data_IF_222527298202
#
_entry.id   IF_222527298202
#
_cell.length_a   1.000
_cell.length_b   1.000
_cell.length_c   1.000
_cell.angle_alpha   90.00
_cell.angle_beta   90.00
_cell.angle_gamma   90.00
#
_symmetry.space_group_name_H-M   'P 1'
#
loop_
_entity.id
_entity.type
_entity.pdbx_description
1 polymer ?
#
# COMPACT_ATOMS: atom_id res chain seq x y z
N UNK A 1 -7.31 -11.56 28.82
CA UNK A 1 -6.90 -10.71 27.48
C UNK A 1 -5.47 -10.41 27.44
N UNK A 2 -4.64 -11.56 26.96
CA UNK A 2 -3.50 -11.21 26.91
C UNK A 2 -2.58 -10.20 25.85
N UNK A 3 -2.23 -9.12 26.14
CA UNK A 3 -2.31 -8.23 25.07
C UNK A 3 -1.16 -8.20 24.29
N UNK A 4 -0.44 -9.26 24.81
CA UNK A 4 0.71 -9.52 24.03
C UNK A 4 0.82 -10.20 22.85
N UNK A 5 -0.44 -11.08 22.86
CA UNK A 5 -0.84 -11.52 21.61
C UNK A 5 -1.54 -10.66 20.14
N UNK A 6 -1.88 -9.52 21.00
CA UNK A 6 -2.04 -8.21 19.84
C UNK A 6 -0.97 -7.74 19.25
N UNK A 7 0.17 -7.93 19.67
CA UNK A 7 1.38 -7.48 19.59
C UNK A 7 1.93 -8.12 18.31
N UNK A 8 2.18 -7.41 16.63
CA UNK A 8 2.53 -8.30 15.60
C UNK A 8 3.53 -8.45 16.23
N UNK A 9 4.11 -9.01 16.25
CA UNK A 9 5.46 -9.76 16.48
C UNK A 9 6.66 -10.81 15.75
N UNK A 10 7.61 -10.55 14.57
CA UNK A 10 8.07 -10.89 14.47
C UNK A 10 8.31 -12.52 14.57
N UNK A 11 8.35 -13.26 13.56
CA UNK A 11 8.64 -14.77 13.69
C UNK A 11 9.88 -15.18 14.22
N UNK A 12 10.54 -16.57 14.72
CA UNK A 12 11.84 -16.78 15.29
C UNK A 12 13.05 -16.49 14.17
N UNK A 13 12.62 -16.81 12.79
CA UNK A 13 13.20 -17.00 11.57
C UNK A 13 13.83 -15.43 11.16
N UNK A 14 12.51 -14.24 11.27
CA UNK A 14 12.78 -12.82 11.05
C UNK A 14 13.34 -12.15 12.09
N UNK A 15 13.34 -12.62 13.64
CA UNK A 15 13.92 -11.79 14.56
C UNK A 15 15.27 -12.11 14.31
N UNK A 16 15.97 -13.44 14.04
CA UNK A 16 17.31 -13.91 14.08
C UNK A 16 17.89 -12.70 12.80
N UNK A 17 17.07 -12.52 11.80
CA UNK A 17 17.47 -11.69 10.68
C UNK A 17 17.46 -10.78 10.91
N UNK A 18 16.65 -10.02 11.73
CA UNK A 18 17.01 -8.42 12.70
C UNK A 18 17.87 -8.60 13.55
N UNK A 19 17.99 -9.50 13.79
CA UNK A 19 19.38 -9.37 15.23
C UNK A 19 21.05 -9.23 14.37
N UNK A 20 21.01 -10.31 12.68
CA UNK A 20 21.99 -10.16 12.62
C UNK A 20 22.61 -8.98 11.73
N UNK A 21 21.22 -8.25 10.96
CA UNK A 21 21.33 -6.92 10.64
C UNK A 21 21.69 -5.85 11.77
N UNK A 22 20.99 -5.42 12.94
CA UNK A 22 20.70 -4.91 14.18
C UNK A 22 22.28 -5.06 14.41
N UNK A 23 23.16 -5.64 14.52
CA UNK A 23 24.55 -5.85 15.46
C UNK A 23 25.59 -6.30 14.25
N UNK A 24 25.56 -5.63 12.99
CA UNK A 24 26.36 -5.65 12.22
C UNK A 24 26.95 -6.53 11.56
N UNK A 25 26.39 -7.26 11.59
CA UNK A 25 27.46 -8.86 11.51
C UNK A 25 26.58 -9.23 9.53
N UNK A 26 25.86 -8.73 9.36
CA UNK A 26 25.37 -8.79 7.94
C UNK A 26 25.07 -7.62 7.62
N UNK A 27 25.61 -6.92 6.33
CA UNK A 27 25.36 -5.77 5.67
C UNK A 27 23.65 -6.39 4.85
N UNK A 28 22.81 -5.02 5.07
CA UNK A 28 21.56 -5.68 4.50
C UNK A 28 21.21 -6.15 3.26
N UNK A 29 22.19 -5.83 2.25
CA UNK A 29 22.70 -6.41 1.26
C UNK A 29 22.95 -7.68 0.62
N UNK A 30 23.27 -8.46 2.18
CA UNK A 30 23.33 -10.18 1.71
C UNK A 30 21.90 -10.94 1.95
N UNK A 31 21.17 -10.33 2.26
CA UNK A 31 19.82 -10.70 2.55
C UNK A 31 18.96 -11.11 1.53
N UNK A 32 18.81 -12.93 1.04
CA UNK A 32 17.74 -12.91 -0.01
C UNK A 32 16.64 -12.50 -0.18
N UNK A 33 16.49 -11.89 -1.25
CA UNK A 33 15.71 -11.10 -1.99
C UNK A 33 14.11 -11.90 -1.98
N UNK A 34 14.22 -12.94 -1.79
CA UNK A 34 13.14 -14.15 -1.58
C UNK A 34 12.78 -14.05 -0.38
N UNK A 35 13.24 -13.50 0.70
CA UNK A 35 12.66 -12.99 1.87
C UNK A 35 12.25 -11.71 2.05
N UNK A 36 12.77 -10.53 0.86
CA UNK A 36 11.87 -9.50 1.44
C UNK A 36 10.75 -9.11 0.83
N UNK A 37 9.78 -7.95 0.62
CA UNK A 37 9.03 -7.30 -0.07
C UNK A 37 9.45 -6.77 -0.94
N UNK A 38 9.06 -6.78 -2.42
CA UNK A 38 9.21 -6.27 -3.48
C UNK A 38 7.79 -5.49 -4.37
N UNK A 39 6.67 -4.81 -3.15
CA UNK A 39 5.74 -4.25 -3.84
C UNK A 39 6.27 -3.02 -4.86
N UNK A 40 5.36 -3.05 -5.80
CA UNK A 40 5.64 -2.48 -7.06
C UNK A 40 3.52 -2.11 -7.35
N UNK A 41 3.61 -1.01 -7.95
CA UNK A 41 2.27 -1.02 -8.87
C UNK A 41 1.58 -1.82 -10.01
N UNK A 42 0.95 -2.34 -9.93
CA UNK A 42 0.79 -3.53 -11.12
C UNK A 42 -0.11 -2.97 -12.50
N UNK A 43 -0.94 -1.90 -12.03
CA UNK A 43 -2.29 -1.41 -13.14
C UNK A 43 -1.95 -0.28 -13.36
N UNK A 44 -1.34 0.00 -14.80
CA UNK A 44 -1.56 1.60 -14.85
C UNK A 44 -2.88 2.02 -15.38
N UNK A 45 -3.93 1.42 -14.71
CA UNK A 45 -5.25 2.12 -15.04
C UNK A 45 -5.01 3.54 -14.58
N UNK A 46 -5.20 4.50 -14.69
CA UNK A 46 -5.88 5.71 -14.44
C UNK A 46 -7.46 5.42 -14.31
N UNK A 47 -8.06 5.77 -13.01
CA UNK A 47 -8.95 5.14 -12.81
C UNK A 47 -10.18 5.94 -13.71
N UNK A 48 -9.50 6.99 -13.71
CA UNK A 48 -11.07 8.49 -14.95
C UNK A 48 -12.10 8.37 -13.84
N UNK A 49 -13.04 9.30 -14.68
CA UNK A 49 -14.19 9.57 -13.92
C UNK A 49 -15.39 9.01 -14.80
N UNK A 50 -15.52 7.90 -14.62
CA UNK A 50 -16.73 7.12 -15.10
C UNK A 50 -18.38 7.34 -15.24
N UNK A 51 -18.22 8.60 -13.89
CA UNK A 51 -19.72 9.41 -14.23
C UNK A 51 -19.50 10.67 -15.24
N UNK A 52 -18.30 10.93 -16.04
CA UNK A 52 -18.29 12.20 -16.86
C UNK A 52 -18.57 11.58 -18.47
N UNK A 53 -17.85 10.28 -18.07
CA UNK A 53 -17.78 9.86 -19.19
C UNK A 53 -19.12 8.82 -19.56
N UNK A 54 -19.96 8.98 -18.63
CA UNK A 54 -21.78 8.68 -18.84
C UNK A 54 -22.33 9.67 -19.49
N UNK A 55 -21.97 10.72 -18.80
CA UNK A 55 -22.54 11.88 -18.89
C UNK A 55 -22.23 12.46 -20.43
N UNK A 56 -21.11 12.62 -20.42
CA UNK A 56 -20.32 12.66 -22.13
C UNK A 56 -21.55 12.16 -23.59
N UNK A 57 -21.53 10.34 -22.99
CA UNK A 57 -22.04 9.42 -23.75
C UNK A 57 -23.18 9.59 -24.11
N UNK A 58 -23.79 10.02 -22.88
CA UNK A 58 -25.23 10.02 -22.92
C UNK A 58 -26.00 11.41 -22.75
N UNK A 59 -25.70 12.64 -22.76
CA UNK A 59 -26.07 14.00 -22.21
C UNK A 59 -25.18 14.78 -23.12
N UNK A 60 -24.18 14.42 -23.72
CA UNK A 60 -23.34 15.27 -24.26
C UNK A 60 -22.38 16.02 -23.97
N UNK A 61 -20.98 17.23 -24.55
CA UNK A 61 -19.96 17.59 -24.14
C UNK A 61 -20.49 18.74 -22.90
N UNK A 62 -21.77 19.69 -23.16
CA UNK A 62 -22.00 20.61 -22.46
C UNK A 62 -22.48 20.33 -21.26
N UNK A 63 -23.23 19.03 -21.21
CA UNK A 63 -23.87 18.47 -19.98
C UNK A 63 -22.49 17.99 -19.11
N UNK A 64 -21.38 17.13 -19.42
CA UNK A 64 -20.25 16.88 -18.87
C UNK A 64 -19.38 17.72 -18.66
N UNK A 65 -18.87 18.46 -19.19
CA UNK A 65 -18.68 19.98 -18.64
C UNK A 65 -19.14 20.93 -17.58
N UNK A 66 -20.29 20.75 -17.50
CA UNK A 66 -20.73 20.95 -16.00
C UNK A 66 -20.16 20.02 -14.67
N UNK A 67 -19.85 18.99 -15.11
CA UNK A 67 -19.36 18.06 -13.82
C UNK A 67 -17.98 18.53 -12.89
N UNK A 68 -17.96 19.44 -12.17
CA UNK A 68 -16.83 19.93 -11.67
C UNK A 68 -16.77 18.89 -10.22
N UNK A 69 -15.44 17.88 -10.14
CA UNK A 69 -15.22 16.82 -8.99
C UNK A 69 -13.88 17.43 -8.99
N UNK A 70 -13.19 17.13 -7.58
CA UNK A 70 -11.65 16.86 -7.49
C UNK A 70 -11.20 16.03 -7.78
N UNK A 71 -9.89 15.87 -8.52
CA UNK A 71 -9.26 14.85 -9.41
C UNK A 71 -8.05 14.63 -8.84
N UNK A 72 -7.01 13.70 -9.05
CA UNK A 72 -5.74 13.16 -8.34
C UNK A 72 -4.82 14.79 -9.01
N UNK A 73 -5.14 15.58 -10.12
CA UNK A 73 -4.15 16.58 -10.44
C UNK A 73 -5.13 17.86 -9.43
N UNK A 74 -6.14 17.93 -9.34
CA UNK A 74 -6.85 19.12 -8.87
C UNK A 74 -6.15 19.34 -7.17
N UNK A 75 -5.55 18.28 -6.39
CA UNK A 75 -4.86 18.41 -5.05
C UNK A 75 -3.39 18.43 -5.21
N UNK A 76 -3.12 18.56 -4.04
CA UNK A 76 -1.74 18.61 -3.27
C UNK A 76 -1.22 17.34 -3.27
N UNK A 77 -0.31 16.81 -4.02
CA UNK A 77 0.40 15.51 -4.17
C UNK A 77 0.80 15.29 -2.61
N UNK A 78 0.25 15.03 -1.80
CA UNK A 78 0.59 14.86 -0.25
C UNK A 78 -0.88 14.06 0.54
N UNK A 79 -0.71 13.01 1.73
CA UNK A 79 -1.23 12.96 2.33
C UNK A 79 -2.86 13.66 2.59
N UNK A 80 -2.73 15.13 2.57
CA UNK A 80 -3.84 16.29 2.75
C UNK A 80 -4.73 16.08 1.27
N UNK A 81 -3.99 15.85 0.12
CA UNK A 81 -5.17 16.05 -0.67
C UNK A 81 -5.34 14.71 -1.11
N UNK A 82 -5.04 13.76 -0.69
CA UNK A 82 -5.67 12.08 -0.53
C UNK A 82 -6.37 12.07 0.46
N UNK A 83 -6.44 13.00 1.78
CA UNK A 83 -7.78 13.18 2.57
C UNK A 83 -9.02 13.69 1.99
N UNK A 84 -8.49 15.07 1.27
CA UNK A 84 -9.50 15.55 0.22
C UNK A 84 -10.42 14.93 -0.89
N UNK A 85 -9.75 13.94 -1.38
CA UNK A 85 -10.40 13.20 -2.30
C UNK A 85 -11.30 11.94 -1.83
N UNK A 86 -11.01 11.39 -0.63
CA UNK A 86 -11.64 10.86 0.09
C UNK A 86 -12.81 11.20 1.11
N UNK A 87 -12.68 12.45 1.12
CA UNK A 87 -13.75 13.03 2.22
C UNK A 87 -14.57 14.00 0.58
N UNK A 88 -14.36 13.95 -0.45
CA UNK A 88 -15.13 14.54 -1.04
C UNK A 88 -15.83 12.92 -2.30
N UNK A 89 -15.55 11.75 -1.69
CA UNK A 89 -15.88 10.81 -2.01
C UNK A 89 -15.38 10.12 -3.29
N UNK A 90 -14.53 10.61 -3.82
CA UNK A 90 -14.14 10.10 -5.30
C UNK A 90 -12.90 9.30 -4.90
N UNK A 91 -13.12 8.19 -4.63
CA UNK A 91 -12.16 6.98 -4.70
C UNK A 91 -11.32 6.47 -5.60
N UNK A 92 -12.40 6.96 -6.98
CA UNK A 92 -11.10 6.71 -7.72
C UNK A 92 -10.11 8.12 -8.27
N UNK A 93 -10.06 8.93 -8.09
CA UNK A 93 -9.36 9.89 -8.59
C UNK A 93 -8.14 9.68 -6.82
N UNK A 94 -8.52 9.20 -5.84
CA UNK A 94 -7.66 8.71 -4.51
C UNK A 94 -7.07 7.23 -4.97
N UNK A 95 -7.28 6.86 -5.70
CA UNK A 95 -6.62 5.42 -6.08
C UNK A 95 -5.84 6.05 -6.92
N UNK A 96 -5.66 6.81 -7.56
CA UNK A 96 -4.66 7.92 -8.99
C UNK A 96 -3.74 8.61 -8.30
N UNK A 97 -4.15 9.20 -7.18
CA UNK A 97 -3.21 9.95 -6.12
C UNK A 97 -2.65 8.87 -5.47
N UNK A 98 -3.23 8.22 -5.00
CA UNK A 98 -2.18 7.02 -3.75
C UNK A 98 -1.07 6.06 -5.23
N UNK A 99 -1.39 6.20 -6.01
CA UNK A 99 -0.38 5.54 -7.44
C UNK A 99 0.73 6.35 -6.98
N UNK A 100 0.66 7.47 -7.82
CA UNK A 100 1.48 9.04 -8.21
C UNK A 100 2.56 8.98 -6.69
N UNK A 101 1.63 9.00 -5.42
CA UNK A 101 2.51 8.94 -4.27
C UNK A 101 3.35 8.02 -3.90
N UNK A 102 2.80 6.69 -4.53
CA UNK A 102 3.64 5.37 -3.99
C UNK A 102 5.57 5.38 -4.93
N UNK A 103 5.07 6.30 -6.90
CA UNK A 103 6.27 6.68 -8.00
C UNK A 103 6.89 7.43 -7.09
N UNK A 104 6.49 8.31 -5.92
CA UNK A 104 7.66 9.19 -5.65
C UNK A 104 8.36 8.02 -3.71
N UNK A 105 8.02 7.15 -3.88
CA UNK A 105 8.81 6.73 -3.21
C UNK A 105 9.05 5.19 -3.25
N UNK A 106 9.33 5.11 -5.02
CA UNK A 106 10.00 4.51 -5.74
C UNK A 106 9.35 2.65 -5.73
N UNK A 107 7.92 3.12 -5.74
CA UNK A 107 7.05 1.95 -5.54
C UNK A 107 6.14 1.89 -6.35
N UNK A 108 6.36 2.89 -7.51
CA UNK A 108 5.35 3.02 -8.64
C UNK A 108 5.42 2.07 -9.69
N UNK A 109 4.76 2.16 -11.33
CA UNK A 109 5.07 1.31 -12.27
C UNK A 109 6.14 0.63 -12.69
N UNK A 110 6.32 -0.44 -12.95
CA UNK A 110 7.71 -0.88 -13.23
C UNK A 110 8.74 -1.22 -11.88
N UNK A 111 7.93 -1.36 -10.63
CA UNK A 111 8.91 -1.58 -9.54
C UNK A 111 9.15 -2.90 -8.89
N UNK A 112 7.51 -3.73 -9.59
CA UNK A 112 7.46 -4.80 -8.89
C UNK A 112 8.48 -5.84 -9.21
N UNK A 113 8.62 -6.80 -7.77
CA UNK A 113 9.90 -7.51 -8.15
C UNK A 113 11.12 -6.72 -7.76
N UNK A 114 11.53 -5.64 -7.96
CA UNK A 114 12.58 -4.88 -7.56
C UNK A 114 12.91 -4.31 -5.87
N UNK A 115 14.03 -4.78 -5.49
CA UNK A 115 14.12 -4.43 -3.82
C UNK A 115 13.56 -3.03 -3.64
N UNK A 116 13.01 -2.69 -2.73
CA UNK A 116 12.55 -1.42 -2.21
C UNK A 116 12.53 -1.12 -0.84
N UNK A 117 12.83 0.20 -0.01
CA UNK A 117 12.96 0.69 0.82
C UNK A 117 11.06 1.07 1.37
N UNK A 118 11.09 0.57 2.35
CA UNK A 118 10.23 1.00 2.99
C UNK A 118 10.30 2.21 4.35
N UNK A 119 9.36 3.22 4.31
CA UNK A 119 9.04 4.29 5.28
C UNK A 119 7.59 3.67 6.21
N UNK A 120 7.03 4.68 7.09
CA UNK A 120 5.71 4.97 7.87
C UNK A 120 5.29 5.63 6.40
N UNK A 121 5.13 6.38 5.54
CA UNK A 121 4.72 6.86 4.65
C UNK A 121 4.23 6.00 3.34
N UNK A 122 5.59 5.17 3.19
CA UNK A 122 5.30 4.41 1.62
C UNK A 122 3.94 3.31 2.67
N UNK A 123 4.23 2.54 3.54
CA UNK A 123 3.13 1.50 3.92
C UNK A 123 2.25 1.98 4.14
N UNK A 124 1.98 3.59 4.57
CA UNK A 124 0.29 4.07 5.12
C UNK A 124 -0.53 4.22 3.72
N UNK A 125 0.48 4.68 2.58
CA UNK A 125 -0.30 4.98 1.04
C UNK A 125 -0.85 3.65 0.67
N UNK A 126 0.45 2.20 0.68
CA UNK A 126 -0.06 1.14 0.07
C UNK A 126 -1.46 0.63 0.95
N UNK A 127 -1.42 0.82 2.44
CA UNK A 127 -3.17 0.30 3.08
C UNK A 127 -3.89 1.32 2.59
N UNK A 128 -3.97 2.47 2.22
CA UNK A 128 -4.94 3.20 1.93
C UNK A 128 -5.44 3.05 -0.03
N UNK A 129 -4.06 2.21 -0.75
CA UNK A 129 -4.22 2.31 -2.38
C UNK A 129 -5.12 0.78 -2.01
N UNK A 130 -4.58 0.08 -1.08
CA UNK A 130 -5.27 -1.55 -1.45
C UNK A 130 -6.89 -1.59 -0.46
N UNK A 131 -7.06 -0.46 0.66
CA UNK A 131 -8.45 -0.41 0.68
C UNK A 131 -9.39 0.27 -0.08
N UNK A 132 -8.59 1.58 -0.83
CA UNK A 132 -9.77 1.98 -2.22
C UNK A 132 -9.97 1.14 -3.14
N UNK A 133 -9.13 -0.26 -3.94
CA UNK A 133 -9.60 -0.82 -4.27
C UNK A 133 -10.46 -1.52 -4.33
N UNK A 134 -10.71 -2.34 -2.51
CA UNK A 134 -11.65 -2.89 -2.17
C UNK A 134 -12.89 -2.28 -1.80
N UNK A 135 -12.53 -1.05 -1.71
CA UNK A 135 -13.78 -0.04 -1.97
C UNK A 135 -14.87 0.35 -3.06
N UNK A 136 -13.80 -0.19 -4.18
CA UNK A 136 -13.89 0.23 -5.58
C UNK A 136 -14.82 -1.14 -6.34
N UNK A 137 -14.38 -1.94 -5.75
CA UNK A 137 -14.50 -3.53 -5.71
C UNK A 137 -13.61 -4.23 -6.76
N UNK A 138 -12.45 -3.84 -6.99
CA UNK A 138 -11.02 -4.06 -7.38
C UNK A 138 -10.54 -5.48 -6.79
N UNK A 139 -11.14 -6.14 -6.37
CA UNK A 139 -10.39 -6.96 -5.42
C UNK A 139 -9.69 -8.10 -6.26
N UNK A 140 -9.12 -8.29 -7.29
CA UNK A 140 -8.25 -8.63 -7.88
C UNK A 140 -7.25 -7.96 -8.30
N UNK A 141 -7.30 -6.02 -8.54
CA UNK A 141 -6.45 -5.63 -8.28
C UNK A 141 -5.55 -5.18 -7.16
N UNK A 142 -6.12 -5.45 -5.95
CA UNK A 142 -5.94 -5.27 -4.38
C UNK A 142 -5.27 -6.40 -4.30
N UNK A 143 -5.80 -7.83 -4.29
CA UNK A 143 -4.95 -9.12 -4.63
C UNK A 143 -3.45 -9.36 -5.18
N UNK A 144 -3.33 -8.99 -6.29
CA UNK A 144 -2.03 -8.73 -7.18
C UNK A 144 -1.10 -7.90 -6.84
N UNK A 145 -1.65 -6.62 -6.27
CA UNK A 145 -0.72 -5.45 -5.56
C UNK A 145 -0.50 -6.30 -3.76
N UNK A 146 -0.74 -6.81 -3.60
CA UNK A 146 -1.18 -7.35 -2.21
C UNK A 146 0.16 -8.69 -2.09
N UNK A 147 -0.10 -9.62 -3.16
CA UNK A 147 0.93 -10.52 -2.91
C UNK A 147 2.34 -10.14 -2.36
N UNK A 148 2.76 -9.13 -3.15
CA UNK A 148 4.92 -8.97 -2.73
C UNK A 148 4.70 -8.81 -0.90
N UNK A 149 3.52 -8.94 -0.30
CA UNK A 149 3.51 -8.52 1.16
C UNK A 149 3.89 -9.75 1.73
N UNK A 150 3.44 -10.93 1.11
CA UNK A 150 3.55 -12.50 2.05
C UNK A 150 2.44 -12.28 2.78
N UNK A 151 3.56 -12.42 4.00
CA UNK A 151 2.55 -12.88 5.10
C UNK A 151 2.54 -11.61 5.99
N UNK A 152 3.36 -10.95 5.70
CA UNK A 152 3.58 -9.37 6.56
C UNK A 152 4.39 -9.81 7.85
N UNK A 153 6.05 -10.83 7.80
CA UNK A 153 6.13 -11.03 8.59
C UNK A 153 7.62 -10.70 8.33
N UNK A 154 8.18 -9.92 6.73
CA UNK A 154 9.21 -10.12 6.25
C UNK A 154 10.31 -8.68 6.86
N UNK A 155 11.62 -8.80 7.37
CA UNK A 155 12.44 -8.44 7.84
C UNK A 155 12.31 -6.50 7.63
N UNK A 156 12.10 -6.21 6.03
CA UNK A 156 11.90 -4.99 5.43
C UNK A 156 10.81 -4.18 6.15
N UNK A 157 9.75 -5.06 6.90
CA UNK A 157 9.04 -4.62 7.48
C UNK A 157 9.28 -4.19 8.56
N UNK A 158 10.63 -3.96 9.02
CA UNK A 158 10.69 -3.10 10.72
C UNK A 158 11.53 -2.54 10.95
N UNK A 159 11.90 -2.19 11.77
CA UNK A 159 12.75 -0.89 12.38
C UNK A 159 14.00 -1.07 12.06
N UNK A 160 14.19 -2.32 12.64
CA UNK A 160 15.67 -3.09 12.87
C UNK A 160 16.17 -3.12 11.60
N UNK A 161 15.80 -3.42 10.64
CA UNK A 161 16.22 -3.77 8.97
C UNK A 161 16.87 -2.36 8.49
N UNK A 162 16.60 -1.46 9.05
CA UNK A 162 17.27 -0.24 8.54
C UNK A 162 17.57 0.69 10.02
N UNK A 163 19.06 -0.02 10.44
CA UNK A 163 19.89 0.38 11.31
C UNK A 163 19.95 2.30 11.15
N UNK A 164 20.70 2.23 9.86
CA UNK A 164 20.74 3.85 9.45
C UNK A 164 20.41 4.82 9.15
N UNK A 165 19.15 4.09 9.39
CA UNK A 165 17.97 5.59 8.81
C UNK A 165 16.79 5.50 10.26
N UNK A 166 17.07 4.47 11.02
CA UNK A 166 16.02 4.67 12.34
C UNK A 166 16.96 4.15 13.49
N UNK A 167 18.03 4.89 14.08
CA UNK A 167 18.84 3.96 15.08
C UNK A 167 17.95 3.97 16.24
N UNK A 168 18.36 2.67 16.17
CA UNK A 168 17.12 2.53 18.49
C UNK A 168 15.94 2.11 18.15
N UNK A 169 15.34 1.92 17.39
CA UNK A 169 13.90 2.30 16.80
C UNK A 169 13.64 0.51 16.45
N UNK A 170 12.72 0.14 17.46
CA UNK A 170 12.26 -1.76 17.47
C UNK A 170 10.99 -1.86 16.66
N UNK A 171 10.71 -2.50 16.54
CA UNK A 171 9.36 -3.30 16.25
C UNK A 171 8.71 -3.03 14.36
N UNK A 172 7.59 -3.45 13.81
CA UNK A 172 6.94 -2.80 12.85
C UNK A 172 7.09 -1.86 12.58
N UNK A 173 7.60 -0.92 11.33
CA UNK A 173 7.36 0.37 10.89
C UNK A 173 6.01 0.50 10.85
N UNK A 174 4.92 -0.44 9.88
CA UNK A 174 3.51 -0.14 10.04
C UNK A 174 2.65 0.17 11.67
N UNK A 175 1.86 0.89 11.84
CA UNK A 175 0.88 0.69 12.56
C UNK A 175 0.06 -0.81 13.04
N UNK A 176 0.08 -1.07 14.06
CA UNK A 176 -0.66 -2.38 14.33
C UNK A 176 -2.19 -3.11 13.62
N UNK A 177 -2.75 -1.82 13.68
CA UNK A 177 -3.85 -2.01 12.91
C UNK A 177 -3.96 -2.21 11.38
N UNK A 178 -3.19 -1.48 10.76
CA UNK A 178 -2.86 -1.38 9.42
C UNK A 178 -2.74 -2.96 9.00
N UNK A 179 -1.18 -3.47 10.13
CA UNK A 179 -1.35 -5.13 9.74
C UNK A 179 -2.60 -6.10 10.03
N UNK A 180 -3.66 -5.85 11.07
CA UNK A 180 -4.30 -6.42 10.96
C UNK A 180 -5.40 -6.56 10.02
N UNK A 181 -5.93 -5.18 9.42
CA UNK A 181 -6.37 -4.73 8.85
C UNK A 181 -6.16 -5.22 7.16
N UNK A 182 -4.71 -5.07 6.75
CA UNK A 182 -4.44 -6.09 5.73
C UNK A 182 -4.32 -6.97 5.82
N UNK A 183 -4.69 -7.95 6.75
CA UNK A 183 -4.35 -9.98 6.98
C UNK A 183 -6.50 -9.77 6.59
N UNK A 184 -6.87 -8.79 7.22
CA UNK A 184 -8.34 -8.99 7.12
C UNK A 184 -9.25 -8.51 5.87
N UNK A 185 -8.39 -7.84 5.00
CA UNK A 185 -8.93 -7.20 3.85
C UNK A 185 -8.84 -8.22 2.50
N UNK A 186 -7.83 -8.95 2.46
CA UNK A 186 -7.63 -9.90 1.50
C UNK A 186 -7.92 -11.11 2.07
N UNK A 187 -8.07 -11.71 3.79
CA UNK A 187 -8.79 -12.81 4.09
C UNK A 187 -10.05 -12.62 4.23
N UNK A 188 -10.77 -11.98 4.06
CA UNK A 188 -12.54 -11.74 4.19
C UNK A 188 -13.31 -10.95 2.75
N UNK A 189 -12.01 -10.55 1.80
CA UNK A 189 -12.98 -10.51 0.85
C UNK A 189 -13.63 -11.36 0.16
N UNK A 190 -14.99 -11.40 -0.16
CA UNK A 190 -15.81 -12.21 -0.64
C UNK A 190 -15.51 -13.11 -1.74
N UNK A 191 -14.38 -13.11 -2.36
CA UNK A 191 -13.87 -14.21 -3.71
C UNK A 191 -12.70 -14.98 -3.10
N UNK A 192 -13.35 -16.09 -2.30
CA UNK A 192 -12.97 -17.63 -2.07
C UNK A 192 -14.32 -18.27 -2.97
N UNK A 193 -13.99 -18.16 -3.98
CA UNK A 193 -15.16 -19.67 -4.71
C UNK A 193 -15.00 -20.55 -3.61
N UNK A 194 -15.95 -20.28 -3.45
CA UNK A 194 -16.39 -22.11 -2.65
C UNK A 194 -16.54 -23.08 -3.93
N UNK A 195 -15.33 -23.33 -3.50
CA UNK A 195 -15.16 -25.22 -4.18
C UNK A 195 -15.10 -26.00 -3.12
#
# INVERSE_FOLDING_TARGET
MDRRNDAWLPSEDTRNLLISVATQQYTSVFIDKEKLTMPGLKFDNIQGDAVRDLMLRFLGEQAAMKRQVLTAGSVEQTFVGLKQLINSKNWRAAVDLSGRLLAAHGQGYGKSGQPTNHTTDSLQLWFVRLSLLVKLGQFQNAELEFEPFKKLDQPDLYYEYYPHVYPGRRGVLSCGCLVSFMHCVVRYCPLSPCY
#
